data_IF_160184314747
#
_entry.id   IF_160184314747
#
_cell.length_a   1.000
_cell.length_b   1.000
_cell.length_c   1.000
_cell.angle_alpha   90.00
_cell.angle_beta   90.00
_cell.angle_gamma   90.00
#
_symmetry.space_group_name_H-M   'P 1'
#
loop_
_entity.id
_entity.type
_entity.pdbx_description
1 polymer ?
#
# COMPACT_ATOMS: atom_id res chain seq x y z
N UNK A 1 -54.42 71.39 24.08
CA UNK A 1 -54.17 70.24 24.59
C UNK A 1 -53.36 69.43 23.63
N UNK A 2 -51.93 69.16 23.13
CA UNK A 2 -51.75 68.22 22.07
C UNK A 2 -50.34 66.79 22.77
N UNK A 3 -50.69 65.80 23.21
CA UNK A 3 -50.44 64.71 23.13
C UNK A 3 -48.88 64.38 22.10
N UNK A 4 -47.53 65.02 22.40
CA UNK A 4 -46.95 64.28 21.65
C UNK A 4 -46.26 62.86 22.01
N UNK A 5 -46.66 61.76 21.32
CA UNK A 5 -46.09 60.16 21.28
C UNK A 5 -44.40 59.99 21.37
N UNK A 6 -43.74 60.13 22.29
CA UNK A 6 -42.60 59.83 22.20
C UNK A 6 -42.37 58.41 21.82
N UNK A 7 -42.57 58.42 20.64
CA UNK A 7 -41.87 57.06 20.08
C UNK A 7 -39.73 56.79 20.53
N UNK A 8 -40.01 56.57 21.51
CA UNK A 8 -38.22 55.94 21.91
C UNK A 8 -37.59 54.85 20.72
N UNK A 9 -37.96 55.19 20.29
CA UNK A 9 -36.52 54.54 19.13
C UNK A 9 -35.19 53.68 19.64
N UNK A 10 -35.47 52.08 21.01
CA UNK A 10 -34.47 51.49 21.35
C UNK A 10 -33.48 51.22 20.20
N UNK A 11 -32.94 52.38 20.26
CA UNK A 11 -31.26 51.67 19.27
C UNK A 11 -30.87 50.70 19.86
N UNK A 12 -31.32 49.48 19.69
CA UNK A 12 -30.98 48.01 19.75
C UNK A 12 -29.25 48.12 19.81
N UNK A 13 -28.47 47.91 20.56
CA UNK A 13 -26.79 47.76 20.25
C UNK A 13 -26.82 46.53 19.96
N UNK A 14 -26.57 46.34 18.57
CA UNK A 14 -26.07 45.37 18.23
C UNK A 14 -24.57 44.83 17.33
N UNK A 15 -24.08 45.61 18.20
CA UNK A 15 -22.29 45.92 17.61
C UNK A 15 -21.76 44.54 18.33
N UNK A 16 -22.49 43.90 19.32
CA UNK A 16 -21.62 42.81 20.03
C UNK A 16 -22.02 41.81 19.34
N UNK A 17 -22.86 41.56 19.15
CA UNK A 17 -24.20 39.91 18.15
C UNK A 17 -23.31 40.19 16.88
N UNK A 18 -23.13 40.96 16.21
CA UNK A 18 -22.35 41.07 15.24
C UNK A 18 -21.12 40.37 15.11
N UNK A 19 -20.56 40.89 16.46
CA UNK A 19 -19.14 40.35 16.72
C UNK A 19 -18.99 38.73 17.40
N UNK A 20 -19.98 38.26 18.05
CA UNK A 20 -19.91 36.98 18.05
C UNK A 20 -20.10 35.94 17.08
N UNK A 21 -21.19 36.47 16.15
CA UNK A 21 -21.54 35.71 14.83
C UNK A 21 -20.22 35.23 14.24
N UNK A 22 -19.61 36.52 14.17
CA UNK A 22 -18.49 36.74 13.48
C UNK A 22 -17.44 35.59 14.13
N UNK A 23 -16.97 35.88 14.90
CA UNK A 23 -15.66 34.50 15.75
C UNK A 23 -16.23 33.13 15.55
N UNK A 24 -17.97 32.68 15.82
CA UNK A 24 -18.57 31.80 15.36
C UNK A 24 -18.56 31.37 14.37
N UNK A 25 -18.39 32.12 13.04
CA UNK A 25 -18.55 31.39 11.87
C UNK A 25 -17.52 31.52 11.63
N UNK A 26 -16.49 31.89 11.54
CA UNK A 26 -14.94 32.00 11.56
C UNK A 26 -14.53 30.81 12.44
N UNK A 27 -14.68 30.16 13.21
CA UNK A 27 -13.81 29.10 14.11
C UNK A 27 -14.62 28.03 13.53
N UNK A 28 -16.50 27.38 12.99
CA UNK A 28 -17.10 26.76 12.06
C UNK A 28 -16.00 26.52 10.89
N UNK A 29 -15.94 27.79 10.10
CA UNK A 29 -14.90 27.78 8.74
C UNK A 29 -13.29 27.12 9.05
N UNK A 30 -12.83 27.68 9.61
CA UNK A 30 -11.58 26.94 10.16
C UNK A 30 -11.60 25.33 10.50
N UNK A 31 -12.23 25.03 11.32
CA UNK A 31 -12.50 24.12 11.49
C UNK A 31 -12.85 23.42 10.52
N UNK A 32 -13.62 23.47 9.76
CA UNK A 32 -14.09 22.91 8.65
C UNK A 32 -12.75 22.74 7.80
N UNK A 33 -11.96 23.94 7.38
CA UNK A 33 -10.95 23.61 6.44
C UNK A 33 -9.84 22.78 7.51
N UNK A 34 -9.94 22.34 8.28
CA UNK A 34 -8.84 21.26 8.90
C UNK A 34 -9.48 20.63 8.87
N UNK A 35 -10.58 19.76 9.07
CA UNK A 35 -11.47 18.36 8.61
C UNK A 35 -11.21 18.49 7.54
N UNK A 36 -11.21 19.34 6.63
CA UNK A 36 -11.07 18.92 5.19
C UNK A 36 -9.79 18.59 4.72
N UNK A 37 -8.65 19.04 5.43
CA UNK A 37 -7.09 19.44 5.16
C UNK A 37 -6.61 17.94 5.92
N UNK A 38 -7.31 17.23 6.99
CA UNK A 38 -6.87 16.11 7.44
C UNK A 38 -7.04 15.11 6.73
N UNK A 39 -8.78 14.82 6.15
CA UNK A 39 -8.97 14.65 5.26
C UNK A 39 -8.17 13.82 3.83
N UNK A 40 -7.83 15.03 3.21
CA UNK A 40 -6.87 15.13 2.02
C UNK A 40 -5.76 14.27 2.23
N UNK A 41 -4.85 15.15 3.05
CA UNK A 41 -3.86 15.01 3.52
C UNK A 41 -3.69 13.28 3.94
N UNK A 42 -4.75 12.87 4.68
CA UNK A 42 -5.10 11.36 4.69
C UNK A 42 -5.00 10.28 3.32
N UNK A 43 -5.67 11.00 2.37
CA UNK A 43 -5.93 10.31 1.08
C UNK A 43 -4.43 9.95 0.63
N UNK A 44 -3.82 11.47 0.64
CA UNK A 44 -2.73 11.41 -0.39
C UNK A 44 -1.37 10.16 0.80
N UNK A 45 -1.53 10.07 2.03
CA UNK A 45 -0.78 9.48 2.29
C UNK A 45 -0.98 8.41 2.04
N UNK A 46 -2.46 7.58 2.23
CA UNK A 46 -2.52 6.51 1.45
C UNK A 46 -2.25 6.18 -0.02
N UNK A 47 -2.14 7.08 -0.83
CA UNK A 47 -1.67 7.34 -2.29
C UNK A 47 0.09 6.89 -2.31
N UNK A 48 0.48 7.68 -0.92
CA UNK A 48 2.31 7.16 -0.94
C UNK A 48 2.22 5.50 -0.70
N UNK A 49 1.60 5.33 0.61
CA UNK A 49 1.70 3.71 0.91
C UNK A 49 1.47 2.76 -0.56
N UNK A 50 0.20 3.24 -1.25
CA UNK A 50 -0.24 2.51 -1.96
C UNK A 50 1.40 1.80 -3.34
N UNK A 51 1.97 3.45 -3.34
CA UNK A 51 3.20 3.30 -4.36
C UNK A 51 4.35 2.50 -3.80
N UNK A 52 4.57 2.91 -2.45
CA UNK A 52 5.62 1.41 -1.64
C UNK A 52 5.03 0.17 -1.98
N UNK A 53 3.38 -0.38 -1.65
CA UNK A 53 3.28 -1.45 -1.95
C UNK A 53 3.35 -2.14 -3.16
N UNK A 54 3.64 -0.98 -4.15
CA UNK A 54 3.66 -1.75 -5.58
C UNK A 54 5.23 -1.57 -6.26
N UNK A 55 5.98 -0.73 -5.35
CA UNK A 55 7.15 -0.73 -5.61
C UNK A 55 8.17 -2.02 -5.12
N UNK A 56 7.72 -2.62 -3.87
CA UNK A 56 7.91 -3.90 -2.83
C UNK A 56 7.33 -4.95 -4.38
N UNK A 57 6.14 -4.49 -4.47
CA UNK A 57 5.81 -5.50 -5.42
C UNK A 57 6.89 -6.04 -6.48
N UNK A 58 6.97 -4.78 -7.49
CA UNK A 58 8.03 -4.97 -8.64
C UNK A 58 8.91 -5.20 -7.68
N UNK A 59 9.93 -5.04 -6.95
CA UNK A 59 11.19 -5.64 -6.31
C UNK A 59 10.69 -7.38 -6.07
N UNK A 60 9.65 -7.80 -5.79
CA UNK A 60 9.36 -9.28 -5.46
C UNK A 60 9.32 -9.59 -6.89
N UNK A 61 8.78 -8.92 -8.11
CA UNK A 61 8.48 -9.74 -9.41
C UNK A 61 9.63 -9.83 -10.32
N UNK A 62 10.84 -9.17 -10.12
CA UNK A 62 11.87 -9.05 -10.62
C UNK A 62 12.78 -10.77 -10.96
N UNK A 63 12.88 -11.26 -12.11
CA UNK A 63 13.65 -12.25 -12.39
C UNK A 63 14.64 -13.13 -11.49
N UNK A 64 14.93 -13.72 -10.65
CA UNK A 64 16.01 -14.07 -9.81
C UNK A 64 16.24 -15.55 -10.03
N UNK A 65 17.20 -16.17 -9.07
CA UNK A 65 18.03 -17.24 -9.05
C UNK A 65 16.87 -18.00 -8.49
N UNK A 66 16.09 -17.50 -7.38
CA UNK A 66 15.31 -18.57 -6.46
C UNK A 66 14.13 -17.73 -6.46
N UNK A 67 13.02 -18.58 -5.52
CA UNK A 67 11.68 -17.52 -4.92
C UNK A 67 11.77 -16.72 -3.56
N UNK A 68 12.68 -17.27 -3.01
CA UNK A 68 12.90 -16.67 -1.58
C UNK A 68 13.79 -15.59 -1.60
N UNK A 69 15.21 -15.40 -2.73
CA UNK A 69 15.46 -14.32 -2.99
C UNK A 69 14.24 -12.87 -3.20
N UNK A 70 13.74 -13.41 -4.36
CA UNK A 70 12.64 -12.60 -5.00
C UNK A 70 11.99 -12.04 -3.96
N UNK A 71 11.28 -12.69 -3.02
CA UNK A 71 10.85 -12.41 -1.61
C UNK A 71 11.20 -11.49 -0.75
N UNK A 72 13.05 -11.69 -0.32
CA UNK A 72 13.44 -11.04 -0.31
C UNK A 72 14.16 -9.58 -0.48
N UNK A 73 14.22 -9.48 -1.95
CA UNK A 73 14.00 -8.21 -2.76
C UNK A 73 13.03 -7.42 -2.30
N UNK A 74 11.90 -7.91 -2.27
CA UNK A 74 10.76 -7.19 -1.86
C UNK A 74 10.47 -6.67 -0.14
N UNK A 75 11.05 -7.61 0.27
CA UNK A 75 11.02 -6.94 1.75
C UNK A 75 12.12 -6.29 1.91
N UNK A 76 13.28 -6.27 1.72
CA UNK A 76 14.32 -4.73 1.31
C UNK A 76 14.07 -3.56 1.17
N UNK A 77 13.58 -3.56 0.20
CA UNK A 77 12.80 -2.30 -0.77
C UNK A 77 12.27 -1.85 0.02
N UNK A 78 10.61 -2.51 0.88
CA UNK A 78 9.94 -2.13 1.53
C UNK A 78 10.38 -1.44 3.10
N UNK A 79 11.72 -2.37 3.33
CA UNK A 79 12.33 -1.77 4.46
C UNK A 79 13.16 -0.93 4.44
N UNK A 80 13.80 -0.73 3.21
CA UNK A 80 14.66 0.93 2.97
C UNK A 80 13.34 1.73 2.62
N UNK A 81 12.42 1.71 2.02
CA UNK A 81 11.17 2.51 2.15
C UNK A 81 10.84 3.28 3.38
N UNK A 82 10.67 2.24 4.05
CA UNK A 82 9.43 2.60 5.42
C UNK A 82 10.59 3.50 6.11
N UNK A 83 12.10 2.88 6.36
CA UNK A 83 13.05 3.55 6.89
C UNK A 83 13.85 4.48 6.13
N UNK A 84 13.21 4.96 4.91
CA UNK A 84 13.84 6.68 4.94
C UNK A 84 13.42 7.34 5.21
N UNK A 85 14.66 8.48 5.76
CA UNK A 85 14.36 9.28 6.54
C UNK A 85 13.40 10.42 6.04
N UNK A 86 13.00 10.54 4.81
CA UNK A 86 11.92 11.42 4.83
C UNK A 86 10.18 10.88 4.91
N UNK A 87 10.23 9.75 4.42
CA UNK A 87 8.68 8.58 4.83
C UNK A 87 8.71 7.98 6.14
N UNK A 88 9.65 7.96 7.08
CA UNK A 88 9.72 7.77 8.57
C UNK A 88 8.88 8.48 9.34
N UNK A 89 9.23 9.61 9.50
CA UNK A 89 8.63 10.91 10.42
C UNK A 89 7.02 10.74 9.93
N UNK A 90 6.78 10.80 8.82
CA UNK A 90 5.45 9.91 8.08
C UNK A 90 4.72 9.35 8.99
N UNK A 91 5.17 8.03 8.67
CA UNK A 91 4.43 6.67 8.58
C UNK A 91 5.02 6.05 10.06
N UNK A 92 5.68 6.17 10.53
CA UNK A 92 6.74 5.29 11.46
C UNK A 92 6.96 6.07 12.55
N UNK A 93 6.63 7.00 12.93
CA UNK A 93 6.85 8.15 14.04
C UNK A 93 6.58 7.34 15.56
N UNK A 94 7.75 7.25 16.32
CA UNK A 94 7.97 6.42 17.46
C UNK A 94 6.57 6.80 18.67
N UNK A 95 6.89 8.07 18.71
CA UNK A 95 5.62 9.13 19.81
C UNK A 95 4.28 9.12 18.95
N UNK A 96 3.62 8.63 18.43
CA UNK A 96 1.81 8.41 18.14
C UNK A 96 1.82 9.39 16.68
N UNK A 97 2.61 8.58 15.43
CA UNK A 97 2.81 9.47 14.28
C UNK A 97 0.93 8.98 13.77
N UNK A 98 0.86 10.06 12.86
CA UNK A 98 -0.93 9.77 12.08
C UNK A 98 -0.88 8.98 11.39
N UNK A 99 0.27 8.14 11.04
CA UNK A 99 -0.05 7.18 10.05
C UNK A 99 1.25 5.90 10.08
N UNK A 100 0.59 4.64 10.03
CA UNK A 100 1.39 3.95 10.96
C UNK A 100 1.42 2.51 9.78
N UNK A 101 2.74 2.36 9.01
CA UNK A 101 2.59 1.04 8.56
C UNK A 101 3.42 -0.61 8.78
N UNK A 102 2.85 -1.54 8.89
CA UNK A 102 2.79 -2.63 9.52
C UNK A 102 4.86 -2.61 9.24
N UNK A 103 5.83 -3.52 10.69
CA UNK A 103 6.59 -3.96 10.01
C UNK A 103 6.92 -4.97 8.86
N UNK A 104 5.84 -5.68 9.13
CA UNK A 104 5.73 -7.06 8.35
C UNK A 104 5.22 -6.71 6.95
N UNK A 105 5.73 -7.27 6.26
CA UNK A 105 4.93 -7.27 4.54
C UNK A 105 5.06 -8.93 4.45
N UNK A 106 3.52 -9.17 3.99
CA UNK A 106 3.16 -10.27 3.56
C UNK A 106 3.54 -10.36 2.03
N UNK A 107 4.33 -11.41 1.55
CA UNK A 107 4.50 -11.42 0.08
C UNK A 107 3.92 -12.86 -0.28
N UNK A 108 3.14 -12.99 -1.35
CA UNK A 108 2.94 -14.44 -2.20
C UNK A 108 3.45 -14.73 -3.47
N UNK A 109 4.07 -15.56 -3.56
CA UNK A 109 5.11 -15.24 -5.02
C UNK A 109 4.33 -16.77 -5.90
N UNK A 110 3.40 -17.06 -5.67
CA UNK A 110 2.74 -18.24 -5.95
C UNK A 110 2.95 -19.43 -6.67
N UNK A 111 4.51 -19.87 -6.68
CA UNK A 111 5.17 -20.70 -6.82
C UNK A 111 5.23 -22.15 -5.96
N UNK A 112 4.90 -21.98 -4.63
CA UNK A 112 3.94 -22.63 -4.33
C UNK A 112 2.79 -23.10 -4.06
N UNK A 113 1.99 -22.45 -4.61
CA UNK A 113 0.29 -22.49 -5.14
C UNK A 113 -0.20 -21.19 -3.80
N UNK A 114 0.86 -20.60 -3.13
CA UNK A 114 0.55 -19.63 -2.18
C UNK A 114 -0.02 -18.25 -2.77
N UNK A 115 -0.97 -18.00 -3.23
CA UNK A 115 -1.53 -16.47 -3.53
C UNK A 115 -2.45 -16.09 -2.60
N UNK A 116 -3.40 -15.14 -3.18
CA UNK A 116 -4.29 -14.06 -2.25
C UNK A 116 -5.54 -14.38 -2.87
N UNK A 117 -5.89 -15.72 -3.47
CA UNK A 117 -7.14 -15.83 -4.60
C UNK A 117 -8.24 -16.50 -3.42
N UNK A 118 -7.67 -17.09 -2.49
CA UNK A 118 -9.03 -17.24 -1.50
C UNK A 118 -9.69 -15.77 -0.60
N UNK A 119 -8.53 -14.70 -0.93
CA UNK A 119 -9.32 -13.45 -0.49
C UNK A 119 -9.74 -12.46 -1.68
N UNK A 120 -9.51 -12.49 -2.69
CA UNK A 120 -9.54 -11.66 -3.65
C UNK A 120 -9.98 -12.64 -4.96
N UNK A 121 -11.37 -12.70 -4.77
CA UNK A 121 -11.29 -14.00 -6.20
C UNK A 121 -11.97 -13.10 -7.37
N UNK A 122 -11.04 -13.96 -7.99
CA UNK A 122 -10.53 -13.73 -9.67
C UNK A 122 -11.92 -14.53 -10.35
N UNK A 123 -12.56 -13.97 -11.36
CA UNK A 123 -13.91 -14.36 -12.15
C UNK A 123 -12.47 -15.45 -13.33
N UNK A 124 -11.37 -14.86 -13.61
CA UNK A 124 -10.56 -15.65 -14.46
C UNK A 124 -9.32 -16.37 -13.74
N UNK A 125 -9.64 -17.99 -14.05
CA UNK A 125 -8.34 -18.70 -13.01
C UNK A 125 -7.33 -18.77 -13.88
N UNK A 126 -6.80 -17.25 -14.35
CA UNK A 126 -5.49 -17.10 -15.53
C UNK A 126 -4.09 -15.92 -14.61
N UNK A 127 -4.95 -15.78 -13.97
CA UNK A 127 -4.16 -14.15 -13.11
C UNK A 127 -3.80 -14.92 -11.73
N UNK A 128 -2.50 -15.29 -11.66
CA UNK A 128 -2.13 -15.76 -9.99
C UNK A 128 -2.50 -13.85 -9.18
N UNK A 129 -2.72 -13.96 -8.36
CA UNK A 129 -3.06 -12.93 -7.49
C UNK A 129 -1.68 -13.13 -6.57
N UNK A 130 -0.52 -12.81 -7.26
CA UNK A 130 0.63 -13.14 -6.55
C UNK A 130 1.57 -11.10 -6.44
N UNK A 131 1.43 -11.24 -5.28
CA UNK A 131 2.30 -9.62 -5.23
C UNK A 131 2.44 -9.45 -3.92
N UNK A 132 2.39 -7.90 -2.85
CA UNK A 132 2.32 -8.07 -1.39
C UNK A 132 1.69 -7.06 -1.13
N UNK A 133 1.47 -7.36 0.41
CA UNK A 133 0.60 -6.65 1.32
C UNK A 133 1.11 -6.29 2.76
N UNK A 134 0.72 -5.06 3.07
CA UNK A 134 0.76 -4.61 4.59
C UNK A 134 -0.38 -3.87 4.87
N UNK A 135 -0.30 -3.87 6.75
CA UNK A 135 -1.36 -2.63 6.83
C UNK A 135 -1.04 -1.62 7.09
N UNK A 136 -2.15 -0.38 6.81
CA UNK A 136 -1.75 1.06 6.66
C UNK A 136 -2.84 1.13 8.13
N UNK A 137 -2.56 2.51 8.93
CA UNK A 137 -3.44 2.70 9.71
C UNK A 137 -3.00 4.04 9.91
N UNK A 138 -4.42 4.64 9.58
CA UNK A 138 -4.54 6.08 9.81
C UNK A 138 -4.89 6.36 10.84
N UNK A 139 -4.66 7.10 12.08
CA UNK A 139 -5.17 7.54 13.57
C UNK A 139 -5.84 8.47 13.07
N UNK A 140 -6.60 9.37 12.25
CA UNK A 140 -6.92 10.35 11.50
C UNK A 140 -8.25 10.27 12.92
N UNK A 141 -9.02 10.04 13.76
CA UNK A 141 -9.70 9.95 14.34
C UNK A 141 -9.63 9.23 15.96
N UNK A 142 -8.39 9.19 16.13
CA UNK A 142 -7.94 8.88 17.61
C UNK A 142 -7.54 9.79 17.97
N UNK A 143 -8.49 10.76 18.61
CA UNK A 143 -8.48 12.50 18.81
C UNK A 143 -9.14 12.34 20.51
N UNK A 144 -7.49 12.89 20.71
CA UNK A 144 -8.05 13.04 22.71
C UNK A 144 -8.43 14.38 22.51
N UNK A 145 -9.50 14.44 22.69
CA UNK A 145 -10.39 15.86 22.73
C UNK A 145 -10.56 16.40 24.25
N UNK A 146 -9.82 17.71 24.56
CA UNK A 146 -10.06 17.72 26.03
C UNK A 146 -11.27 18.18 26.36
N UNK A 147 -11.66 17.77 27.50
CA UNK A 147 -13.21 17.62 28.30
C UNK A 147 -14.34 16.27 27.67
N UNK A 148 -13.83 15.82 26.59
CA UNK A 148 -14.84 15.05 25.58
C UNK A 148 -13.94 13.57 25.64
N UNK A 149 -12.82 13.27 26.18
CA UNK A 149 -12.95 11.60 26.39
C UNK A 149 -11.20 11.61 24.55
N UNK A 150 -11.81 10.78 24.78
CA UNK A 150 -10.55 9.83 23.50
C UNK A 150 -11.84 9.75 22.71
N UNK A 151 -11.49 9.87 21.22
CA UNK A 151 -12.80 9.35 19.84
C UNK A 151 -12.35 8.14 20.03
N UNK A 152 -11.27 6.93 20.24
CA UNK A 152 -11.11 5.65 20.37
C UNK A 152 -11.26 5.33 21.59
N UNK A 153 -11.63 3.72 21.71
CA UNK A 153 -11.22 2.79 22.54
C UNK A 153 -9.93 2.47 23.10
N UNK A 154 -8.98 2.08 22.10
CA UNK A 154 -7.88 1.27 21.81
C UNK A 154 -6.78 2.16 21.08
N UNK A 155 -6.82 3.18 20.81
CA UNK A 155 -5.61 4.13 20.33
C UNK A 155 -5.29 3.93 18.91
N UNK A 156 -5.85 2.25 18.32
CA UNK A 156 -5.52 1.69 17.45
C UNK A 156 -5.54 2.27 15.71
N UNK A 157 -7.01 3.22 15.79
CA UNK A 157 -7.14 4.11 14.64
C UNK A 157 -7.83 2.89 13.86
N UNK A 158 -8.30 3.26 12.74
CA UNK A 158 -8.63 2.03 11.34
C UNK A 158 -7.06 1.62 10.73
N UNK A 159 -7.65 -0.03 10.42
CA UNK A 159 -6.16 -0.51 9.61
C UNK A 159 -7.16 -1.18 8.29
N UNK A 160 -6.46 -0.48 7.40
CA UNK A 160 -6.76 -1.08 5.50
C UNK A 160 -5.41 -1.96 5.18
N UNK A 161 -5.65 -2.93 4.31
CA UNK A 161 -4.84 -3.65 4.04
C UNK A 161 -4.48 -3.32 2.73
N UNK A 162 -3.34 -2.91 2.61
CA UNK A 162 -2.75 -1.98 1.14
C UNK A 162 -2.26 -3.15 0.79
N UNK A 163 -2.60 -3.61 -0.45
CA UNK A 163 -2.16 -4.72 -1.36
C UNK A 163 -1.54 -4.24 -2.79
N UNK A 164 -0.59 -4.82 -2.95
CA UNK A 164 -0.43 -4.67 -4.33
C UNK A 164 -0.19 -6.00 -5.22
N UNK A 165 -0.76 -5.78 -6.32
CA UNK A 165 -0.75 -6.63 -7.10
C UNK A 165 0.35 -6.57 -8.53
N UNK A 166 0.97 -7.66 -9.00
CA UNK A 166 1.90 -7.69 -9.92
C UNK A 166 2.37 -9.26 -9.97
N UNK A 167 2.16 -9.69 -11.80
CA UNK A 167 3.17 -10.56 -12.24
C UNK A 167 4.36 -10.89 -11.92
N UNK A 168 4.71 -12.11 -11.36
CA UNK A 168 6.17 -12.51 -10.74
C UNK A 168 6.74 -13.18 -12.17
N UNK A 169 8.02 -12.63 -12.59
CA UNK A 169 8.77 -12.88 -13.35
C UNK A 169 9.02 -14.68 -12.70
N UNK A 170 9.06 -15.83 -13.52
CA UNK A 170 9.36 -17.04 -13.16
C UNK A 170 11.38 -17.03 -12.76
N UNK A 171 11.74 -17.64 -11.35
CA UNK A 171 12.76 -17.85 -11.13
C UNK A 171 13.52 -18.37 -11.65
N UNK A 172 14.87 -18.35 -11.70
CA UNK A 172 15.60 -19.12 -12.87
C UNK A 172 15.47 -20.80 -12.70
N UNK A 173 15.18 -20.96 -11.73
CA UNK A 173 14.98 -22.57 -10.84
C UNK A 173 13.82 -22.86 -11.66
N UNK A 174 12.75 -22.31 -11.32
CA UNK A 174 11.44 -22.46 -11.87
C UNK A 174 11.05 -22.78 -13.34
N UNK A 175 12.29 -21.79 -14.21
CA UNK A 175 12.52 -21.68 -15.47
C UNK A 175 13.45 -23.53 -15.91
N UNK A 176 14.50 -23.43 -15.15
CA UNK A 176 15.16 -24.32 -15.73
C UNK A 176 13.99 -26.03 -15.76
N UNK A 177 14.05 -26.01 -14.30
CA UNK A 177 13.31 -27.13 -14.04
C UNK A 177 11.87 -27.86 -14.42
N UNK A 178 10.50 -26.69 -14.81
CA UNK A 178 9.52 -26.64 -15.23
C UNK A 178 9.35 -26.37 -16.67
N UNK A 179 10.67 -25.50 -17.09
CA UNK A 179 10.41 -25.64 -19.04
C UNK A 179 11.61 -26.04 -19.62
N UNK A 180 12.77 -25.67 -19.43
CA UNK A 180 13.85 -25.91 -19.95
C UNK A 180 14.37 -27.87 -20.00
N UNK A 181 14.52 -27.77 -18.69
CA UNK A 181 14.48 -29.38 -18.25
C UNK A 181 13.54 -30.63 -19.10
N UNK A 182 12.29 -30.74 -18.94
CA UNK A 182 11.37 -30.95 -19.52
C UNK A 182 11.04 -31.18 -21.31
N UNK A 183 11.53 -29.92 -21.85
CA UNK A 183 11.84 -29.41 -23.37
C UNK A 183 12.74 -30.46 -23.81
N UNK A 184 13.85 -30.06 -23.17
CA UNK A 184 15.36 -30.93 -23.33
C UNK A 184 15.23 -32.13 -22.99
N UNK A 185 14.67 -33.11 -21.86
CA UNK A 185 14.32 -34.13 -22.34
C UNK A 185 13.17 -34.95 -23.30
N UNK A 186 12.07 -33.76 -23.44
CA UNK A 186 11.30 -34.22 -24.54
C UNK A 186 12.25 -34.20 -26.05
N UNK A 187 13.08 -33.48 -26.50
CA UNK A 187 13.73 -33.38 -27.61
C UNK A 187 14.59 -34.80 -27.94
N UNK A 188 15.30 -34.99 -26.51
CA UNK A 188 16.44 -36.19 -26.27
C UNK A 188 15.33 -37.38 -26.56
N UNK A 189 14.12 -37.74 -26.42
CA UNK A 189 13.29 -38.75 -26.18
C UNK A 189 12.61 -38.78 -27.74
N UNK A 190 12.76 -37.77 -28.66
CA UNK A 190 12.02 -37.94 -29.90
C UNK A 190 12.97 -38.79 -31.17
N UNK A 191 14.23 -38.49 -30.78
CA UNK A 191 15.00 -39.79 -31.69
C UNK A 191 16.23 -40.27 -31.08
N UNK A 192 16.19 -41.70 -31.28
CA UNK A 192 17.61 -41.72 -30.51
C UNK A 192 19.56 -41.12 -30.88
N UNK A 193 19.21 -40.50 -32.22
CA UNK A 193 20.24 -40.01 -32.38
C UNK A 193 20.18 -38.48 -31.71
N UNK A 194 19.34 -38.07 -31.15
CA UNK A 194 19.37 -37.21 -30.20
C UNK A 194 20.19 -37.14 -28.82
N UNK A 195 20.16 -38.77 -28.60
CA UNK A 195 20.59 -38.94 -27.04
C UNK A 195 22.38 -38.53 -27.07
N UNK A 196 22.54 -39.26 -28.19
CA UNK A 196 23.91 -39.32 -29.11
C UNK A 196 24.64 -38.11 -29.02
N UNK A 197 23.87 -36.78 -29.24
CA UNK A 197 23.98 -35.40 -29.88
C UNK A 197 23.98 -34.92 -28.18
N UNK A 198 23.03 -34.86 -27.17
CA UNK A 198 23.17 -34.82 -26.32
C UNK A 198 24.10 -34.78 -24.85
N UNK A 199 24.72 -36.27 -25.39
CA UNK A 199 25.98 -36.60 -24.72
C UNK A 199 27.04 -35.89 -24.79
N UNK A 200 27.25 -35.33 -25.63
CA UNK A 200 28.34 -34.54 -26.09
C UNK A 200 28.67 -33.03 -25.48
N UNK A 201 28.58 -32.84 -24.31
CA UNK A 201 28.30 -31.83 -23.44
C UNK A 201 29.02 -30.66 -23.56
N UNK A 202 30.70 -31.18 -24.02
CA UNK A 202 32.15 -30.04 -24.15
C UNK A 202 31.47 -28.98 -24.99
N UNK A 203 31.41 -28.57 -25.72
CA UNK A 203 30.93 -27.62 -26.81
C UNK A 203 29.81 -26.99 -26.70
N UNK A 204 28.78 -27.11 -26.27
CA UNK A 204 26.99 -27.21 -25.97
C UNK A 204 27.22 -26.21 -25.44
N UNK A 205 27.35 -24.89 -25.31
CA UNK A 205 26.70 -23.84 -24.27
C UNK A 205 25.58 -23.31 -24.49
N UNK A 206 24.14 -23.95 -23.71
CA UNK A 206 22.55 -23.89 -23.85
C UNK A 206 22.71 -22.16 -23.87
N UNK A 207 22.79 -21.47 -24.23
CA UNK A 207 22.39 -20.02 -24.27
C UNK A 207 21.27 -19.59 -24.99
N UNK A 208 20.51 -19.07 -23.08
CA UNK A 208 19.37 -19.36 -23.30
C UNK A 208 18.93 -17.44 -23.59
N UNK A 209 18.47 -17.36 -24.95
CA UNK A 209 17.96 -15.85 -25.29
C UNK A 209 16.71 -15.72 -25.65
N UNK A 210 15.82 -16.53 -24.88
CA UNK A 210 14.39 -16.00 -24.92
C UNK A 210 13.32 -16.45 -23.64
N UNK A 211 13.84 -16.40 -22.52
CA UNK A 211 12.92 -16.17 -21.28
C UNK A 211 12.58 -17.80 -21.05
N UNK A 212 11.59 -17.83 -19.99
CA UNK A 212 10.78 -18.98 -19.93
C UNK A 212 9.46 -18.34 -20.74
#
# INVERSE_FOLDING_TARGET
>A
MGETKRFAKTLRNERGMISAEFIFAIVISVGLCIVFFALNFTLSMAEVAQYIAFSASRAHAAAHVDQTKQEQMGKDKYLALINNPVLKPLFNKPDGGWFQLSPQLEIRGGGTGNNFADEYKGEEGRVPQVGVRFDFKPKLLSLKVAFLGSTSEDDSGFSAKVTGFLIREPSRQECWEGQIKKRYSALLDLDPRYKELGNNTGDYIPMEDNGC
#
